data_IF_806742796998
#
_entry.id   IF_806742796998
#
_cell.length_a   1.000
_cell.length_b   1.000
_cell.length_c   1.000
_cell.angle_alpha   90.00
_cell.angle_beta   90.00
_cell.angle_gamma   90.00
#
_symmetry.space_group_name_H-M   'P 1'
#
loop_
_entity.id
_entity.type
_entity.pdbx_description
1 polymer ?
#
# COMPACT_ATOMS: atom_id res chain seq x y z
N UNK A 1 12.96 -0.42 -5.15
CA UNK A 1 12.53 0.09 -3.81
C UNK A 1 12.09 -0.08 -2.56
N UNK A 2 12.20 -0.34 -1.55
CA UNK A 2 11.49 -0.81 -0.42
C UNK A 2 10.89 -2.04 0.29
N UNK A 3 10.87 -2.09 1.46
CA UNK A 3 10.43 -3.77 2.45
C UNK A 3 8.68 -3.58 2.30
N UNK A 4 7.96 -4.07 1.26
CA UNK A 4 6.38 -4.18 1.23
C UNK A 4 5.60 -3.56 1.98
N UNK A 5 4.20 -3.45 2.28
CA UNK A 5 3.22 -2.81 2.89
C UNK A 5 2.68 -4.11 4.12
N UNK A 6 3.77 -4.02 4.90
CA UNK A 6 3.39 -5.27 6.21
C UNK A 6 2.53 -4.93 7.65
N UNK A 7 1.93 -5.90 7.86
CA UNK A 7 0.92 -5.68 8.90
C UNK A 7 2.07 -4.71 9.97
N UNK A 8 1.64 -3.49 10.59
CA UNK A 8 2.28 -3.42 11.80
C UNK A 8 1.83 -3.86 13.08
N UNK A 9 1.04 -4.89 13.09
CA UNK A 9 -0.61 -4.99 13.79
C UNK A 9 0.66 -6.02 15.21
N UNK A 10 1.46 -6.51 14.87
CA UNK A 10 2.23 -7.22 15.50
C UNK A 10 3.47 -6.30 16.65
N UNK A 11 2.65 -5.89 17.67
CA UNK A 11 3.63 -6.12 19.00
C UNK A 11 5.14 -6.04 19.01
N UNK A 12 6.14 -5.68 19.28
CA UNK A 12 7.48 -5.90 19.63
C UNK A 12 7.15 -6.83 21.12
N UNK A 13 8.50 -6.71 21.62
CA UNK A 13 7.90 -7.99 22.99
C UNK A 13 7.85 -6.71 23.62
N UNK A 14 7.34 -6.57 24.92
CA UNK A 14 6.94 -6.01 25.83
C UNK A 14 8.44 -4.37 26.30
N UNK A 15 7.65 -3.11 26.18
CA UNK A 15 7.83 -2.60 25.83
C UNK A 15 9.28 -1.58 24.46
N UNK A 16 8.51 -2.78 23.59
CA UNK A 16 9.41 -2.79 22.30
C UNK A 16 8.23 -2.11 21.07
N UNK A 17 7.48 -1.11 22.01
CA UNK A 17 5.90 -1.06 20.74
C UNK A 17 6.34 -0.17 19.17
N UNK A 18 7.68 0.05 18.63
CA UNK A 18 7.98 0.58 17.76
C UNK A 18 8.90 -0.94 16.95
N UNK A 19 9.23 -2.26 17.58
CA UNK A 19 10.40 -3.07 16.93
C UNK A 19 9.83 -3.35 15.11
N UNK A 20 8.92 -3.86 15.52
CA UNK A 20 8.51 -3.95 13.65
C UNK A 20 8.51 -3.30 12.61
N UNK A 21 8.13 -1.58 13.49
CA UNK A 21 8.22 -0.18 12.77
C UNK A 21 9.71 0.01 12.15
N UNK A 22 10.48 0.17 12.97
CA UNK A 22 12.07 0.00 12.94
C UNK A 22 12.95 -0.19 12.02
N UNK A 23 12.39 -2.03 12.12
CA UNK A 23 13.32 -2.97 11.04
C UNK A 23 12.79 -3.08 9.92
N UNK A 24 11.89 -2.71 9.84
CA UNK A 24 11.56 -2.70 7.71
C UNK A 24 11.79 -1.12 7.73
N UNK A 25 11.34 0.05 8.17
CA UNK A 25 11.48 1.34 8.55
C UNK A 25 12.76 1.92 7.37
N UNK A 26 13.05 1.09 8.92
CA UNK A 26 14.90 1.67 8.79
C UNK A 26 15.67 1.45 7.14
N UNK A 27 15.32 0.24 6.29
CA UNK A 27 15.94 -0.08 5.13
C UNK A 27 15.68 1.19 4.69
N UNK A 28 14.91 1.95 4.03
CA UNK A 28 14.36 2.67 3.30
C UNK A 28 15.11 4.18 3.54
N UNK A 29 15.05 4.04 5.07
CA UNK A 29 15.72 5.26 5.79
C UNK A 29 17.40 5.25 5.49
N UNK A 30 18.22 4.01 5.46
CA UNK A 30 19.27 4.05 5.77
C UNK A 30 19.57 3.86 4.71
N UNK A 31 19.19 3.20 3.43
CA UNK A 31 19.62 2.64 2.10
C UNK A 31 19.34 3.97 1.28
N UNK A 32 17.98 4.64 1.41
CA UNK A 32 17.57 5.39 0.03
C UNK A 32 17.10 6.81 0.34
N UNK A 33 17.13 7.03 1.52
CA UNK A 33 17.10 8.74 1.87
C UNK A 33 18.60 9.42 1.46
N UNK A 34 18.07 10.29 1.24
CA UNK A 34 19.47 11.26 0.73
C UNK A 34 19.72 11.93 2.38
N UNK A 35 20.98 12.15 2.45
CA UNK A 35 21.95 12.92 3.52
C UNK A 35 22.76 14.24 2.90
N UNK A 36 22.95 14.87 3.58
CA UNK A 36 23.87 15.78 3.45
C UNK A 36 24.90 15.12 3.10
N UNK A 37 25.75 13.84 3.56
CA UNK A 37 26.78 12.48 3.63
C UNK A 37 26.68 11.69 2.82
N UNK A 38 25.35 11.44 2.77
CA UNK A 38 25.06 10.46 1.94
C UNK A 38 24.46 10.52 0.69
N UNK A 39 25.13 9.63 -0.47
CA UNK A 39 23.53 10.09 -1.83
C UNK A 39 23.51 8.20 -1.93
N UNK A 40 22.15 7.93 -2.27
CA UNK A 40 21.86 6.38 -2.53
C UNK A 40 22.37 6.30 -3.59
N UNK A 41 22.27 4.96 -4.26
CA UNK A 41 22.37 4.68 -6.05
C UNK A 41 21.05 4.90 -6.30
N UNK A 42 20.23 4.98 -5.77
CA UNK A 42 18.68 4.56 -5.72
C UNK A 42 18.04 5.33 -4.77
N UNK A 43 17.74 6.99 -4.90
CA UNK A 43 17.26 7.56 -3.83
C UNK A 43 15.36 7.61 -4.02
N UNK A 44 14.59 7.77 -2.72
CA UNK A 44 13.55 7.56 -2.78
C UNK A 44 13.33 9.90 -2.93
N UNK A 45 12.26 10.50 -3.69
CA UNK A 45 11.97 11.47 -3.92
C UNK A 45 11.85 12.62 -2.97
N UNK A 46 11.39 11.76 -1.74
CA UNK A 46 10.47 12.12 -0.50
C UNK A 46 10.59 11.24 0.32
N UNK A 47 10.94 11.53 1.20
CA UNK A 47 10.53 10.82 2.65
C UNK A 47 10.11 11.60 4.09
N UNK A 48 8.89 11.03 4.86
CA UNK A 48 8.85 11.88 5.87
C UNK A 48 8.99 11.03 6.98
N UNK A 49 10.02 11.61 7.99
CA UNK A 49 10.69 11.06 9.13
C UNK A 49 9.18 11.04 10.20
N UNK A 50 8.46 11.50 10.21
CA UNK A 50 7.62 11.16 11.24
C UNK A 50 6.74 10.20 10.79
N UNK A 51 6.19 9.26 10.17
CA UNK A 51 5.93 8.66 9.51
C UNK A 51 6.15 7.42 8.78
N UNK A 52 7.76 8.08 8.24
CA UNK A 52 8.43 7.00 7.92
C UNK A 52 8.01 6.40 6.23
N UNK A 53 6.65 7.13 5.93
CA UNK A 53 6.16 7.20 4.04
C UNK A 53 7.06 7.81 3.18
N UNK A 54 7.21 7.05 2.28
CA UNK A 54 7.59 7.77 1.28
C UNK A 54 8.20 7.53 -0.38
N UNK A 55 8.14 8.55 -0.97
CA UNK A 55 7.98 8.02 -2.38
C UNK A 55 8.79 8.24 -3.41
N UNK A 56 8.54 7.69 -4.49
CA UNK A 56 9.54 8.28 -5.68
C UNK A 56 9.14 7.98 -6.89
N UNK A 57 10.19 8.55 -7.60
CA UNK A 57 9.75 8.83 -8.95
C UNK A 57 10.43 7.50 -10.16
N UNK A 58 9.74 6.84 -10.86
CA UNK A 58 10.42 5.86 -11.75
C UNK A 58 9.71 6.02 -13.17
N UNK A 59 9.98 6.06 -14.17
CA UNK A 59 9.47 6.01 -15.24
C UNK A 59 8.27 7.10 -15.82
N UNK A 60 8.43 7.83 -15.03
CA UNK A 60 7.34 8.94 -15.52
C UNK A 60 6.03 8.20 -14.52
N UNK A 61 6.13 7.40 -13.41
CA UNK A 61 5.43 7.25 -12.45
C UNK A 61 6.02 8.02 -11.10
N UNK A 62 4.90 8.30 -10.33
CA UNK A 62 5.12 8.45 -8.86
C UNK A 62 4.35 7.69 -8.30
N UNK A 63 5.46 7.16 -7.30
CA UNK A 63 5.14 5.53 -6.72
C UNK A 63 5.38 5.97 -5.00
N UNK A 64 3.98 5.75 -4.45
CA UNK A 64 3.98 6.11 -3.27
C UNK A 64 4.13 4.98 -1.81
N UNK A 65 4.65 4.99 -0.98
CA UNK A 65 4.44 3.82 0.44
C UNK A 65 3.84 4.34 1.59
N UNK A 66 2.52 3.67 1.93
CA UNK A 66 2.24 4.74 2.95
C UNK A 66 1.74 3.67 4.25
N UNK A 67 2.32 2.66 4.15
CA UNK A 67 2.65 0.84 5.30
C UNK A 67 1.08 0.87 5.66
N UNK A 68 0.69 0.65 6.79
CA UNK A 68 -0.60 -0.24 6.71
C UNK A 68 -1.49 0.47 6.05
N UNK A 69 -2.01 2.06 6.24
CA UNK A 69 -2.28 3.16 4.95
C UNK A 69 -1.96 4.52 5.85
N UNK A 70 -2.32 5.77 4.70
CA UNK A 70 -1.76 7.01 4.75
C UNK A 70 -2.31 7.58 6.40
N UNK A 71 -3.53 7.26 6.83
CA UNK A 71 -4.17 7.56 7.63
C UNK A 71 -3.92 7.06 9.53
N UNK A 72 -2.99 5.98 9.47
CA UNK A 72 -2.93 4.82 10.34
C UNK A 72 -2.44 5.98 11.64
N UNK A 73 -3.31 5.95 12.76
CA UNK A 73 -2.90 6.70 14.14
C UNK A 73 -2.83 5.21 14.97
N UNK A 74 -3.21 3.96 14.45
CA UNK A 74 -2.85 3.18 15.34
C UNK A 74 -1.53 2.73 16.55
N UNK A 75 -1.40 2.09 17.39
CA UNK A 75 -0.38 2.21 18.21
C UNK A 75 0.43 3.46 18.52
N UNK A 76 -0.01 4.62 18.42
CA UNK A 76 0.25 5.94 18.56
C UNK A 76 1.21 6.45 17.29
N UNK A 77 0.96 5.95 16.40
CA UNK A 77 1.62 6.12 14.90
C UNK A 77 0.85 7.97 14.29
N UNK A 78 1.95 8.80 14.08
CA UNK A 78 1.37 10.19 13.36
C UNK A 78 1.20 9.39 11.95
N UNK A 79 -0.34 10.36 11.85
CA UNK A 79 -0.57 10.44 10.48
C UNK A 79 -0.10 10.65 9.41
N UNK A 80 -0.07 10.11 8.19
CA UNK A 80 0.99 10.29 6.81
C UNK A 80 0.25 11.21 5.91
N UNK A 81 -1.05 11.26 6.33
CA UNK A 81 -2.24 11.97 5.57
C UNK A 81 -1.80 13.42 5.05
N UNK A 82 -1.49 14.30 6.05
CA UNK A 82 -0.52 15.48 5.65
C UNK A 82 0.59 15.65 4.87
N UNK A 83 1.53 14.87 5.31
CA UNK A 83 2.45 14.64 4.21
C UNK A 83 2.07 13.89 2.79
N UNK A 84 1.46 13.20 2.49
CA UNK A 84 0.67 12.65 1.27
C UNK A 84 0.22 13.75 0.26
N UNK A 85 -0.26 14.16 1.10
CA UNK A 85 -1.29 15.46 0.43
C UNK A 85 -0.18 16.10 0.08
N UNK A 86 0.78 16.88 0.05
CA UNK A 86 2.09 18.20 0.39
C UNK A 86 2.64 17.15 -0.70
N UNK A 87 3.32 15.82 -0.39
CA UNK A 87 3.81 15.30 -1.81
C UNK A 87 2.73 14.68 -3.57
N UNK A 88 2.07 14.66 -3.31
CA UNK A 88 1.29 14.47 -4.41
C UNK A 88 0.72 15.86 -4.96
N UNK A 89 0.95 16.99 -4.07
CA UNK A 89 0.85 18.30 -4.47
C UNK A 89 1.97 19.16 -5.50
N UNK A 90 3.21 18.54 -4.43
CA UNK A 90 5.14 18.83 -5.20
C UNK A 90 5.37 17.83 -6.26
N UNK A 91 4.80 16.75 -6.60
CA UNK A 91 5.60 15.76 -6.87
C UNK A 91 4.61 15.01 -8.31
N UNK A 92 3.13 14.98 -8.06
CA UNK A 92 2.02 14.36 -8.78
C UNK A 92 1.43 15.91 -9.05
N UNK A 93 1.28 16.87 -9.16
CA UNK A 93 0.31 18.15 -9.66
C UNK A 93 0.16 18.58 -10.98
N UNK A 94 1.65 17.32 -11.96
CA UNK A 94 1.41 17.66 -13.21
C UNK A 94 0.61 16.49 -13.87
N UNK A 95 -0.11 16.14 -13.32
CA UNK A 95 -0.76 14.94 -13.43
C UNK A 95 -0.82 13.34 -14.04
N UNK A 96 0.71 13.11 -13.63
CA UNK A 96 1.62 12.07 -13.95
C UNK A 96 0.75 10.85 -13.38
N UNK A 97 1.05 9.54 -13.71
CA UNK A 97 0.13 8.58 -13.25
C UNK A 97 0.78 8.20 -11.53
N UNK A 98 0.08 8.01 -10.72
CA UNK A 98 0.50 7.31 -9.54
C UNK A 98 -0.18 6.12 -8.68
N UNK A 99 0.92 5.17 -8.25
CA UNK A 99 0.63 4.55 -7.68
C UNK A 99 0.78 4.12 -6.00
N UNK A 100 -0.41 3.89 -5.43
CA UNK A 100 -0.12 3.78 -3.70
C UNK A 100 0.14 2.55 -3.65
N UNK A 101 0.88 2.31 -2.41
CA UNK A 101 1.25 1.02 -1.47
C UNK A 101 0.92 1.02 -0.48
N UNK A 102 -0.33 0.28 -0.06
CA UNK A 102 -0.81 0.33 1.64
C UNK A 102 -1.40 -1.09 1.98
N UNK A 103 -1.38 -1.26 3.27
CA UNK A 103 -1.56 -2.74 4.18
C UNK A 103 -3.24 -3.03 3.56
N UNK A 104 -4.10 -2.24 3.97
CA UNK A 104 -5.73 -2.61 3.91
C UNK A 104 -6.35 -2.24 3.02
N UNK A 105 -7.07 -3.21 2.61
CA UNK A 105 -7.81 -2.94 1.01
C UNK A 105 -9.19 -2.73 1.20
N UNK A 106 -10.31 -2.55 0.19
CA UNK A 106 -11.59 -2.24 0.16
C UNK A 106 -12.25 -3.91 0.07
N UNK A 107 -11.52 -4.67 -0.19
CA UNK A 107 -11.94 -6.50 0.38
C UNK A 107 -13.22 -6.37 1.63
N UNK A 108 -13.72 -7.56 1.52
CA UNK A 108 -14.53 -7.54 2.72
C UNK A 108 -14.01 -8.03 3.91
N UNK A 109 -12.22 -8.61 4.04
CA UNK A 109 -11.74 -9.23 5.27
C UNK A 109 -11.08 -7.79 5.73
N UNK A 110 -10.73 -6.84 4.47
CA UNK A 110 -9.81 -5.30 5.02
C UNK A 110 -10.71 -4.47 6.00
N UNK A 111 -12.83 -4.83 5.64
CA UNK A 111 -13.54 -4.20 5.71
C UNK A 111 -14.65 -4.29 6.84
N UNK A 112 -14.17 -5.83 7.09
CA UNK A 112 -15.45 -6.12 8.37
C UNK A 112 -15.30 -5.29 9.73
N UNK A 113 -16.72 -5.77 10.12
CA UNK A 113 -16.89 -5.44 11.25
C UNK A 113 -17.03 -6.16 12.34
N UNK A 114 -17.53 -6.03 13.73
CA UNK A 114 -17.92 -6.68 14.60
C UNK A 114 -19.49 -6.70 14.68
N UNK A 115 -20.15 -8.09 14.32
CA UNK A 115 -21.25 -8.76 14.12
C UNK A 115 -21.19 -8.90 15.74
N UNK A 116 -22.23 -8.26 16.71
CA UNK A 116 -22.64 -8.79 18.48
C UNK A 116 -23.66 -10.27 18.29
N UNK A 117 -24.30 -10.05 17.15
CA UNK A 117 -24.93 -11.29 17.36
C UNK A 117 -24.30 -12.53 16.89
N UNK A 118 -23.21 -12.74 15.88
CA UNK A 118 -22.56 -13.91 15.71
C UNK A 118 -21.32 -13.71 16.62
N UNK A 119 -20.96 -12.68 17.02
CA UNK A 119 -19.88 -12.74 18.15
C UNK A 119 -18.47 -12.94 17.03
N UNK A 120 -18.98 -12.56 15.92
CA UNK A 120 -17.06 -12.49 15.00
C UNK A 120 -17.50 -10.91 14.03
N UNK A 121 -16.59 -11.03 13.32
CA UNK A 121 -16.05 -9.96 12.36
C UNK A 121 -16.47 -10.82 10.96
N UNK A 122 -17.58 -10.07 10.56
CA UNK A 122 -17.96 -10.18 8.96
C UNK A 122 -18.29 -8.67 8.28
N UNK A 123 -19.05 -9.05 7.24
CA UNK A 123 -19.37 -8.17 6.00
C UNK A 123 -20.88 -7.60 6.66
N UNK A 124 -21.46 -8.36 7.72
CA UNK A 124 -22.63 -7.87 7.75
C UNK A 124 -22.85 -7.10 9.23
N UNK A 125 -21.66 -7.18 9.94
CA UNK A 125 -21.44 -6.55 11.22
C UNK A 125 -22.21 -4.91 11.34
N UNK A 126 -22.18 -4.79 12.22
CA UNK A 126 -22.94 -2.90 11.99
C UNK A 126 -21.69 -2.51 13.35
N UNK A 127 -20.82 -3.04 14.14
CA UNK A 127 -20.12 -2.84 15.25
C UNK A 127 -18.66 -2.09 14.56
N UNK A 128 -17.90 -2.25 15.65
CA UNK A 128 -16.30 -1.43 14.98
C UNK A 128 -15.58 -1.48 14.36
N UNK A 129 -15.11 -1.25 13.47
CA UNK A 129 -14.43 -1.68 12.09
C UNK A 129 -13.39 -2.33 12.80
N UNK A 130 -12.76 -3.56 12.39
CA UNK A 130 -11.75 -4.79 12.59
C UNK A 130 -10.03 -3.43 12.20
N UNK A 131 -10.12 -3.37 11.00
CA UNK A 131 -8.99 -2.76 10.62
C UNK A 131 -9.06 -1.26 10.17
N UNK A 132 -9.68 -0.83 9.48
CA UNK A 132 -9.67 0.18 9.11
C UNK A 132 -11.05 0.75 8.93
N UNK A 133 -11.53 2.20 9.54
CA UNK A 133 -12.85 2.96 9.10
C UNK A 133 -13.36 3.19 7.98
N UNK A 134 -14.54 3.37 7.63
CA UNK A 134 -15.44 3.97 6.55
C UNK A 134 -14.35 5.26 6.35
N UNK A 135 -14.28 6.35 8.02
CA UNK A 135 -13.72 7.77 7.64
C UNK A 135 -12.34 7.51 7.51
N UNK A 136 -11.20 6.72 7.77
CA UNK A 136 -10.14 6.31 7.29
C UNK A 136 -10.07 6.25 5.85
N UNK A 137 -10.95 5.80 5.04
CA UNK A 137 -11.34 5.36 3.34
C UNK A 137 -11.37 6.41 3.14
N UNK A 138 -12.28 7.17 3.30
CA UNK A 138 -13.25 8.55 3.11
C UNK A 138 -11.09 9.40 3.08
N UNK A 139 -10.76 9.20 4.49
CA UNK A 139 -10.24 10.58 4.67
C UNK A 139 -8.70 10.46 3.62
N UNK A 140 -8.44 9.22 3.21
CA UNK A 140 -7.61 8.76 1.96
C UNK A 140 -8.09 9.39 0.54
N UNK A 141 -8.99 9.28 0.51
CA UNK A 141 -9.72 9.35 -0.97
C UNK A 141 -10.17 10.61 -1.10
N UNK A 142 -10.07 11.73 -0.14
CA UNK A 142 -10.11 12.85 0.39
C UNK A 142 -8.42 13.39 -0.37
N UNK A 143 -7.73 12.80 0.30
CA UNK A 143 -6.31 13.56 0.03
C UNK A 143 -5.95 12.84 -1.57
N UNK A 144 -6.05 11.76 -2.09
CA UNK A 144 -5.73 11.37 -3.37
C UNK A 144 -7.24 11.95 -4.23
N UNK A 145 -7.77 13.11 -4.23
CA UNK A 145 -9.03 13.77 -5.21
C UNK A 145 -8.12 14.38 -5.81
N UNK A 146 -8.27 14.56 -7.44
CA UNK A 146 -7.90 15.40 -8.47
C UNK A 146 -6.15 14.75 -8.98
N UNK A 147 -5.92 14.01 -8.16
CA UNK A 147 -4.45 13.32 -9.12
C UNK A 147 -4.60 12.13 -9.44
N UNK A 148 -4.54 12.03 -10.59
CA UNK A 148 -4.32 10.35 -11.51
C UNK A 148 -3.78 9.27 -11.04
N UNK A 149 -4.45 8.92 -9.60
CA UNK A 149 -3.94 7.54 -9.49
C UNK A 149 -4.66 6.71 -9.96
N UNK A 150 -3.78 5.63 -10.74
CA UNK A 150 -3.84 4.36 -11.71
C UNK A 150 -4.06 3.00 -10.82
N UNK A 151 -3.64 3.02 -9.35
CA UNK A 151 -3.79 1.93 -8.74
C UNK A 151 -3.32 1.48 -7.41
N UNK A 152 -4.03 1.48 -6.80
CA UNK A 152 -3.52 1.11 -4.99
C UNK A 152 -2.93 -0.61 -5.43
N UNK A 153 -1.97 -1.05 -4.79
CA UNK A 153 -1.33 -2.17 -4.14
C UNK A 153 -1.46 -2.36 -2.93
N UNK A 154 -2.28 -3.79 -2.33
CA UNK A 154 -1.99 -3.75 -0.68
C UNK A 154 -2.18 -5.17 -1.06
N UNK A 155 -2.18 -5.80 0.65
CA UNK A 155 -2.07 -6.99 1.22
C UNK A 155 -3.12 -7.41 1.96
N UNK A 156 -2.73 -7.97 3.29
CA UNK A 156 -3.58 -8.24 4.65
C UNK A 156 -4.34 -9.17 4.43
N UNK A 157 -5.14 -9.93 3.55
CA UNK A 157 -5.19 -11.22 3.70
C UNK A 157 -4.84 -12.24 2.89
N UNK A 158 -3.79 -12.90 3.82
CA UNK A 158 -2.69 -13.75 2.77
C UNK A 158 -2.94 -14.79 1.96
N UNK A 159 -3.77 -15.52 1.73
CA UNK A 159 -4.85 -16.50 0.91
C UNK A 159 -5.02 -16.29 -0.27
N UNK A 160 -5.84 -15.32 -0.50
CA UNK A 160 -6.65 -14.30 -1.62
C UNK A 160 -6.11 -13.67 -2.59
N UNK A 161 -5.88 -13.97 -3.75
CA UNK A 161 -5.23 -12.90 -4.78
C UNK A 161 -6.60 -12.29 -5.40
N UNK A 162 -6.69 -10.83 -5.25
CA UNK A 162 -7.76 -10.41 -6.12
C UNK A 162 -7.55 -8.86 -7.03
N UNK A 163 -8.02 -8.69 -7.97
CA UNK A 163 -8.34 -7.38 -9.11
C UNK A 163 -9.14 -7.03 -8.63
N UNK A 164 -10.15 -6.34 -8.40
CA UNK A 164 -11.10 -5.38 -8.23
C UNK A 164 -11.40 -4.36 -8.05
N UNK A 165 -12.23 -3.35 -7.36
CA UNK A 165 -12.56 -2.15 -7.53
C UNK A 165 -13.28 -1.51 -6.69
N UNK A 166 -13.04 -0.72 -6.08
CA UNK A 166 -13.27 0.32 -4.74
C UNK A 166 -13.43 1.66 -4.54
N UNK A 167 -14.47 2.65 -4.35
CA UNK A 167 -14.50 3.99 -4.26
C UNK A 167 -13.88 4.75 -5.17
N UNK A 168 -13.85 3.84 -7.00
CA UNK A 168 -13.73 3.88 -8.09
C UNK A 168 -12.49 4.28 -8.24
N UNK A 169 -10.97 3.10 -7.34
CA UNK A 169 -10.17 2.97 -7.76
C UNK A 169 -9.99 1.57 -7.60
N UNK A 170 -9.04 1.11 -8.68
CA UNK A 170 -8.39 -0.36 -9.05
C UNK A 170 -7.50 -0.76 -8.42
N UNK A 171 -7.50 -1.46 -7.92
CA UNK A 171 -7.16 -2.45 -6.38
C UNK A 171 -6.57 -3.54 -6.91
N UNK A 172 -5.34 -3.80 -6.47
CA UNK A 172 -4.70 -4.97 -6.81
C UNK A 172 -3.86 -5.97 -5.34
N UNK A 173 -4.66 -7.12 -4.99
CA UNK A 173 -3.99 -7.50 -3.95
C UNK A 173 -3.14 -9.21 -4.44
N UNK A 174 -2.14 -9.11 -4.75
CA UNK A 174 -1.21 -10.50 -4.65
C UNK A 174 -1.44 -11.44 -3.49
N UNK A 175 -1.64 -12.99 -3.46
CA UNK A 175 -1.25 -13.75 -2.68
C UNK A 175 0.25 -13.16 -1.41
N UNK A 176 0.44 -13.59 -0.24
CA UNK A 176 1.30 -13.28 0.21
C UNK A 176 2.66 -13.33 -0.53
N UNK A 177 3.87 -13.15 -0.06
CA UNK A 177 4.92 -13.64 -0.80
C UNK A 177 5.52 -14.72 -0.13
N UNK A 178 5.54 -15.01 1.11
CA UNK A 178 5.84 -16.22 2.04
C UNK A 178 4.63 -17.68 1.49
N UNK A 179 3.81 -17.02 0.86
CA UNK A 179 2.91 -18.69 -0.01
C UNK A 179 3.71 -18.36 -1.51
N UNK A 180 3.89 -17.34 -1.74
CA UNK A 180 4.63 -17.72 -3.20
C UNK A 180 4.22 -16.52 -4.40
N UNK A 181 3.27 -15.73 -3.58
CA UNK A 181 2.27 -14.88 -4.59
C UNK A 181 3.27 -13.49 -4.94
N UNK A 182 2.55 -13.18 -5.78
CA UNK A 182 3.51 -11.23 -6.59
C UNK A 182 2.43 -11.14 -7.21
N UNK A 183 2.87 -9.92 -7.39
CA UNK A 183 2.23 -8.91 -8.70
C UNK A 183 2.94 -8.53 -9.60
N UNK A 184 3.10 -8.32 -10.94
CA UNK A 184 3.67 -7.92 -12.30
C UNK A 184 2.49 -6.55 -12.51
N UNK A 185 3.42 -5.97 -12.56
CA UNK A 185 2.85 -4.53 -13.08
C UNK A 185 3.86 -3.40 -14.13
N UNK A 186 3.26 -3.20 -15.24
CA UNK A 186 3.55 -2.76 -16.77
C UNK A 186 2.85 -1.46 -16.47
N UNK A 187 3.53 -0.45 -16.68
CA UNK A 187 2.66 0.63 -17.35
C UNK A 187 3.33 1.63 -18.19
N UNK A 188 3.05 1.91 -19.60
CA UNK A 188 3.32 2.79 -20.51
C UNK A 188 2.88 3.90 -20.67
N UNK A 189 2.90 4.74 -21.74
CA UNK A 189 2.51 5.94 -22.17
C UNK A 189 1.21 6.10 -22.38
N UNK A 190 0.14 4.71 -22.59
CA UNK A 190 -1.02 4.74 -22.57
C UNK A 190 -1.62 3.77 -22.37
N UNK A 191 -1.08 3.05 -21.57
CA UNK A 191 -2.04 1.59 -20.81
C UNK A 191 -1.23 1.37 -19.29
N UNK A 192 -1.97 0.53 -18.62
CA UNK A 192 -1.49 0.00 -17.35
C UNK A 192 -1.58 -1.20 -17.56
N UNK A 193 -1.08 -2.78 -17.75
CA UNK A 193 -1.58 -3.92 -17.42
C UNK A 193 -0.65 -4.77 -16.04
N UNK A 194 -1.55 -5.46 -15.22
CA UNK A 194 -1.31 -5.71 -13.90
C UNK A 194 -1.53 -7.12 -14.29
N UNK A 195 -0.35 -8.47 -13.97
CA UNK A 195 -1.12 -9.36 -13.48
C UNK A 195 -0.33 -10.20 -12.16
N UNK A 196 -1.22 -10.76 -11.39
CA UNK A 196 -1.05 -11.62 -10.03
C UNK A 196 -0.90 -12.81 -10.70
N UNK A 197 0.24 -13.84 -9.72
CA UNK A 197 0.53 -14.82 -9.76
C UNK A 197 1.64 -15.43 -8.65
N UNK A 198 1.81 -16.64 -8.73
CA UNK A 198 2.05 -17.52 -7.17
C UNK A 198 2.88 -18.64 -8.15
N UNK A 199 4.43 -18.09 -7.25
CA UNK A 199 5.19 -20.14 -7.23
C UNK A 199 4.57 -21.13 -7.08
N UNK A 200 4.52 -22.30 -8.02
CA UNK A 200 3.82 -23.28 -7.93
C UNK A 200 4.83 -24.41 -8.45
N UNK A 201 4.95 -25.35 -7.67
CA UNK A 201 5.90 -26.66 -7.55
C UNK A 201 7.13 -25.99 -7.14
N UNK A 202 8.13 -26.84 -7.66
CA UNK A 202 9.46 -27.40 -6.72
C UNK A 202 10.70 -26.65 -7.42
N UNK A 203 10.73 -26.33 -8.69
CA UNK A 203 11.51 -26.01 -9.62
C UNK A 203 11.34 -24.39 -10.26
N UNK A 204 10.83 -23.62 -9.74
CA UNK A 204 10.77 -22.14 -9.98
C UNK A 204 9.77 -22.22 -11.32
N UNK A 205 8.56 -23.01 -11.57
CA UNK A 205 7.15 -22.59 -12.13
C UNK A 205 6.42 -21.50 -11.60
N UNK A 206 5.49 -20.78 -12.12
CA UNK A 206 5.34 -19.47 -11.96
C UNK A 206 3.65 -19.94 -12.65
N UNK A 207 2.22 -20.02 -12.43
CA UNK A 207 1.20 -19.98 -12.57
C UNK A 207 0.25 -18.08 -12.48
N UNK A 208 0.52 -17.84 -13.20
CA UNK A 208 -0.42 -16.52 -13.32
C UNK A 208 -2.43 -16.46 -13.29
N UNK A 209 -2.77 -16.35 -12.16
CA UNK A 209 -4.01 -16.33 -11.34
C UNK A 209 -5.07 -15.27 -12.01
N UNK A 210 -4.57 -14.02 -12.15
CA UNK A 210 -5.26 -12.60 -12.95
C UNK A 210 -4.54 -11.96 -13.45
N UNK A 211 -4.89 -11.22 -14.19
CA UNK A 211 -4.72 -9.81 -15.40
C UNK A 211 -5.48 -9.11 -15.78
N UNK A 212 -5.41 -7.88 -15.65
CA UNK A 212 -5.78 -6.77 -15.82
C UNK A 212 -5.39 -6.36 -16.88
N UNK A 213 -5.50 -5.13 -17.86
CA UNK A 213 -5.03 -3.70 -18.54
C UNK A 213 -6.66 -2.89 -18.63
N UNK A 214 -6.04 -2.03 -19.07
CA UNK A 214 -6.34 -0.68 -18.93
C UNK A 214 -5.84 0.04 -20.28
N UNK A 215 -6.78 1.44 -20.67
CA UNK A 215 -5.73 2.34 -21.30
C UNK A 215 -5.92 3.49 -20.08
N UNK A 216 -4.69 4.60 -20.11
CA UNK A 216 -4.37 5.48 -19.69
C UNK A 216 -4.44 6.89 -20.59
N UNK A 217 -5.85 7.93 -20.19
CA UNK A 217 -5.80 8.96 -20.75
C UNK A 217 -4.91 9.87 -20.22
N UNK A 218 -4.07 10.46 -20.62
CA UNK A 218 -2.98 11.62 -19.96
C UNK A 218 -2.89 12.96 -20.80
#
# INVERSE_FOLDING_TARGET
>A
VGLGNHDLDQNGPPNHVDWYRREMRDYVEVNHRAGVFFKPPVPVTSYDVDTDCYSWDWGGLHLVQTHRFAGDTGHGAVSGLPWLKQDLATYAADGRPVILFQHYGWDVFSIERWDAAKGTFDDEGAGAPHWWSEADRQALLAAVKGYNVIGIFHGHQHETAMIYRGDGLDLFKPKAAYMGGFALARVSGDSMDVALGEAVGDHGEIAFTNAFSKSLNF
#
